data_IF_614394565051
#
_entry.id   IF_614394565051
#
_cell.length_a   1.000
_cell.length_b   1.000
_cell.length_c   1.000
_cell.angle_alpha   90.00
_cell.angle_beta   90.00
_cell.angle_gamma   90.00
#
_symmetry.space_group_name_H-M   'P 1'
#
loop_
_entity.id
_entity.type
_entity.pdbx_description
1 polymer ?
#
# COMPACT_ATOMS: atom_id res chain seq x y z
N UNK A 1 -21.22 43.02 -28.83
CA UNK A 1 -21.66 42.54 -27.22
C UNK A 1 -22.49 41.11 -27.76
N UNK A 2 -22.31 40.18 -27.61
CA UNK A 2 -23.24 39.29 -28.07
C UNK A 2 -23.49 38.43 -26.43
N UNK A 3 -24.88 39.39 -25.97
CA UNK A 3 -25.76 38.69 -24.80
C UNK A 3 -26.15 37.23 -24.67
N UNK A 4 -25.15 36.59 -23.93
CA UNK A 4 -25.63 34.52 -23.82
C UNK A 4 -27.18 34.76 -23.58
N UNK A 5 -27.95 34.59 -24.34
CA UNK A 5 -28.91 34.27 -23.92
C UNK A 5 -29.63 33.04 -23.02
N UNK A 6 -29.39 33.44 -22.19
CA UNK A 6 -29.71 31.99 -21.33
C UNK A 6 -31.21 31.49 -21.70
N UNK A 7 -30.93 29.96 -22.10
CA UNK A 7 -31.81 28.78 -22.75
C UNK A 7 -32.63 28.05 -21.29
N UNK A 8 -33.82 28.98 -21.18
CA UNK A 8 -34.77 28.30 -20.02
C UNK A 8 -35.25 26.70 -19.91
N UNK A 9 -35.20 26.38 -21.37
CA UNK A 9 -35.66 24.94 -21.85
C UNK A 9 -34.51 23.87 -21.58
N UNK A 10 -33.18 24.12 -21.47
CA UNK A 10 -32.63 23.00 -21.09
C UNK A 10 -32.23 23.31 -19.38
N UNK A 11 -32.96 23.95 -18.37
CA UNK A 11 -32.90 23.38 -17.18
C UNK A 11 -34.09 23.10 -16.69
N UNK A 12 -34.92 22.33 -17.67
CA UNK A 12 -36.32 21.63 -16.87
C UNK A 12 -36.59 20.29 -16.46
N UNK A 13 -35.22 19.81 -17.19
CA UNK A 13 -35.17 18.14 -16.98
C UNK A 13 -34.25 18.04 -15.43
N UNK A 14 -33.95 19.03 -14.75
CA UNK A 14 -33.42 18.59 -13.13
C UNK A 14 -33.93 19.54 -12.18
N UNK A 15 -33.89 18.98 -11.21
CA UNK A 15 -35.04 19.69 -9.77
C UNK A 15 -33.71 20.96 -9.28
N UNK A 16 -34.15 21.81 -8.87
CA UNK A 16 -33.15 23.32 -8.59
C UNK A 16 -32.62 22.36 -7.48
N UNK A 17 -31.24 23.58 -8.14
CA UNK A 17 -30.50 23.04 -6.81
C UNK A 17 -30.33 23.23 -5.47
N UNK A 18 -29.45 22.13 -4.69
CA UNK A 18 -30.07 21.34 -3.38
C UNK A 18 -31.08 20.48 -3.42
N UNK A 19 -31.99 20.32 -4.46
CA UNK A 19 -33.14 19.56 -4.67
C UNK A 19 -32.62 17.97 -5.03
N UNK A 20 -32.84 16.90 -4.44
CA UNK A 20 -32.59 15.62 -4.70
C UNK A 20 -33.77 14.79 -4.99
N UNK A 21 -33.93 14.34 -6.24
CA UNK A 21 -35.26 13.74 -6.59
C UNK A 21 -34.57 12.73 -7.30
N UNK A 22 -34.97 11.47 -6.77
CA UNK A 22 -34.49 9.54 -6.95
C UNK A 22 -35.65 9.21 -7.26
N UNK A 23 -35.80 8.56 -8.37
CA UNK A 23 -37.07 7.37 -8.63
C UNK A 23 -37.37 6.25 -7.48
N UNK A 24 -36.11 5.54 -6.68
CA UNK A 24 -36.36 4.90 -5.58
C UNK A 24 -36.80 5.15 -4.95
N UNK A 25 -36.23 6.40 -4.24
CA UNK A 25 -36.22 7.12 -2.75
C UNK A 25 -38.05 7.55 -3.08
N UNK A 26 -38.68 7.89 -4.00
CA UNK A 26 -39.98 7.94 -4.51
C UNK A 26 -40.85 7.08 -4.11
N UNK A 27 -39.96 6.07 -5.14
CA UNK A 27 -41.29 4.80 -5.08
C UNK A 27 -40.95 3.95 -3.49
N UNK A 28 -39.95 4.60 -2.74
CA UNK A 28 -39.85 3.70 -1.45
C UNK A 28 -40.70 4.59 -0.85
N UNK A 29 -41.23 5.94 -0.87
CA UNK A 29 -41.97 6.66 -0.05
C UNK A 29 -43.59 6.56 -0.08
N UNK A 30 -44.00 7.11 -1.66
CA UNK A 30 -45.02 6.60 -2.16
C UNK A 30 -45.28 5.16 -1.66
N UNK A 31 -44.80 3.70 -1.89
CA UNK A 31 -45.31 2.46 -1.40
C UNK A 31 -45.22 2.21 -0.03
N UNK A 32 -44.43 3.15 0.52
CA UNK A 32 -44.29 2.62 2.12
C UNK A 32 -45.96 3.23 3.00
N UNK A 33 -46.23 2.21 3.80
CA UNK A 33 -48.06 2.44 4.86
C UNK A 33 -47.55 4.21 5.66
N UNK A 34 -48.73 4.11 6.24
CA UNK A 34 -48.40 5.36 6.75
C UNK A 34 -48.00 5.02 7.77
N UNK A 35 -47.02 5.97 7.80
CA UNK A 35 -46.02 6.55 8.95
C UNK A 35 -44.53 5.99 8.38
N UNK A 36 -44.33 5.09 7.58
CA UNK A 36 -42.83 4.84 7.18
C UNK A 36 -41.89 5.56 6.77
N UNK A 37 -43.01 6.84 6.49
CA UNK A 37 -41.66 7.60 6.17
C UNK A 37 -41.01 8.33 7.23
N UNK A 38 -41.38 8.81 8.42
CA UNK A 38 -40.86 8.69 9.60
C UNK A 38 -40.04 7.94 10.62
N UNK A 39 -39.91 6.19 9.88
CA UNK A 39 -39.02 5.40 10.27
C UNK A 39 -37.96 5.39 9.65
N UNK A 40 -38.19 5.93 8.13
CA UNK A 40 -36.62 6.20 7.14
C UNK A 40 -36.21 7.10 7.99
N UNK A 41 -36.76 8.29 8.44
CA UNK A 41 -35.91 9.73 8.95
C UNK A 41 -34.98 9.26 10.51
N UNK A 42 -36.19 8.15 11.11
CA UNK A 42 -35.32 7.80 12.64
C UNK A 42 -34.08 6.45 12.21
N UNK A 43 -34.63 6.15 10.78
CA UNK A 43 -33.52 5.26 10.60
C UNK A 43 -31.98 6.02 10.32
N UNK A 44 -32.05 7.00 9.63
CA UNK A 44 -30.76 7.72 9.07
C UNK A 44 -30.47 8.16 10.57
N UNK A 45 -31.37 9.11 11.26
CA UNK A 45 -30.91 9.42 12.71
C UNK A 45 -30.32 8.65 13.50
N UNK A 46 -30.36 7.86 13.86
CA UNK A 46 -29.82 6.49 14.40
C UNK A 46 -28.47 6.18 13.28
N UNK A 47 -28.45 6.02 12.47
CA UNK A 47 -27.14 5.73 11.82
C UNK A 47 -26.22 6.63 11.93
N UNK A 48 -26.41 8.26 12.03
CA UNK A 48 -25.95 9.60 12.17
C UNK A 48 -25.58 9.37 13.19
N UNK A 49 -26.03 8.83 14.35
CA UNK A 49 -25.57 8.89 15.90
C UNK A 49 -24.72 8.32 16.08
N UNK A 50 -24.77 7.00 15.86
CA UNK A 50 -23.89 5.86 15.37
C UNK A 50 -22.41 5.72 15.37
N UNK A 51 -22.77 6.35 13.35
CA UNK A 51 -21.39 7.26 13.10
C UNK A 51 -20.76 8.42 13.77
N UNK A 52 -21.35 9.16 14.82
CA UNK A 52 -20.64 10.00 15.46
C UNK A 52 -20.21 9.30 16.87
N UNK A 53 -20.69 8.66 17.33
CA UNK A 53 -19.82 7.68 18.05
C UNK A 53 -19.00 6.83 17.67
N UNK A 54 -19.08 6.35 17.05
CA UNK A 54 -17.53 5.58 16.01
C UNK A 54 -16.62 6.69 15.98
N UNK A 55 -16.98 8.01 15.06
CA UNK A 55 -15.70 9.04 15.26
C UNK A 55 -15.12 8.98 16.43
N UNK A 56 -15.69 9.77 17.72
CA UNK A 56 -15.56 9.67 18.55
C UNK A 56 -14.39 8.78 19.31
N UNK A 57 -14.64 7.21 19.33
CA UNK A 57 -14.22 6.27 19.69
C UNK A 57 -12.91 6.56 18.87
N UNK A 58 -12.80 6.61 17.62
CA UNK A 58 -11.67 6.69 16.38
C UNK A 58 -10.82 7.78 17.19
N UNK A 59 -11.07 8.67 17.69
CA UNK A 59 -10.47 10.13 18.02
C UNK A 59 -9.92 9.49 19.19
N UNK A 60 -10.33 9.11 19.84
CA UNK A 60 -9.80 8.88 21.17
C UNK A 60 -8.72 7.63 21.19
N UNK A 61 -8.41 6.83 20.48
CA UNK A 61 -7.70 5.85 20.30
C UNK A 61 -6.58 6.30 19.09
N UNK A 62 -6.87 7.45 18.05
CA UNK A 62 -5.92 8.33 17.71
C UNK A 62 -5.33 8.58 18.51
N UNK A 63 -5.78 9.25 19.24
CA UNK A 63 -4.81 10.44 20.48
C UNK A 63 -4.04 9.43 21.22
N UNK A 64 -4.76 8.35 21.75
CA UNK A 64 -3.84 7.61 22.36
C UNK A 64 -2.53 6.80 21.92
N UNK A 65 -2.39 6.80 20.50
CA UNK A 65 -1.49 6.22 19.71
C UNK A 65 -0.74 7.44 19.41
N UNK A 66 -1.22 8.40 19.29
CA UNK A 66 0.06 9.90 18.83
C UNK A 66 0.36 10.28 20.38
N UNK A 67 -0.17 9.83 21.55
CA UNK A 67 0.82 10.21 22.58
C UNK A 67 1.95 8.89 22.68
N UNK A 68 1.67 7.86 22.47
CA UNK A 68 2.64 6.29 22.89
C UNK A 68 3.66 6.79 21.49
N UNK A 69 3.20 7.19 20.64
CA UNK A 69 4.35 7.47 19.31
C UNK A 69 5.32 8.64 19.61
N UNK A 70 4.85 9.77 20.34
CA UNK A 70 5.29 11.35 20.98
C UNK A 70 6.59 11.04 20.55
N UNK A 71 7.37 10.23 21.14
CA UNK A 71 8.89 10.30 21.24
C UNK A 71 9.76 10.00 19.48
N UNK A 72 8.60 10.11 18.72
CA UNK A 72 9.20 9.76 17.29
C UNK A 72 10.32 8.24 17.43
N UNK A 73 11.26 8.27 16.10
CA UNK A 73 12.43 7.61 16.37
C UNK A 73 13.90 7.68 16.14
N UNK A 74 14.03 9.28 16.24
CA UNK A 74 15.14 10.12 16.41
C UNK A 74 16.14 9.56 17.03
N UNK A 75 15.59 8.77 18.48
CA UNK A 75 16.60 8.38 19.81
C UNK A 75 17.05 7.24 19.01
N UNK A 76 16.40 6.70 17.93
CA UNK A 76 17.05 5.30 17.14
C UNK A 76 17.53 5.35 16.21
N UNK A 77 18.10 6.87 15.69
CA UNK A 77 18.53 6.54 14.21
C UNK A 77 20.17 6.70 14.34
N UNK A 78 20.60 5.62 13.47
CA UNK A 78 21.83 5.01 13.25
C UNK A 78 22.63 6.69 12.85
N UNK A 79 23.95 6.84 12.77
CA UNK A 79 24.32 8.01 12.08
C UNK A 79 24.53 7.40 10.61
N UNK A 80 23.89 8.57 9.74
CA UNK A 80 24.23 8.19 8.25
C UNK A 80 25.71 8.12 7.44
N UNK A 81 26.49 7.08 7.17
CA UNK A 81 27.73 7.10 6.70
C UNK A 81 27.45 7.53 5.01
N UNK A 82 28.43 8.84 4.87
CA UNK A 82 28.68 9.47 3.67
C UNK A 82 29.52 8.33 2.87
N UNK A 83 29.75 6.90 3.09
CA UNK A 83 30.89 6.50 1.58
C UNK A 83 30.37 6.59 0.59
N UNK A 84 31.60 7.02 -0.50
CA UNK A 84 31.55 7.17 -1.45
C UNK A 84 31.79 5.49 -2.28
N UNK A 85 31.03 5.48 -3.09
CA UNK A 85 30.63 4.40 -4.32
C UNK A 85 32.37 4.38 -4.56
N UNK A 86 32.65 2.96 -4.54
CA UNK A 86 34.29 2.29 -5.07
C UNK A 86 33.91 1.46 -6.15
N UNK A 87 34.30 1.22 -7.37
CA UNK A 87 34.24 -0.06 -8.06
C UNK A 87 35.42 -1.31 -7.74
N UNK A 88 36.70 -0.95 -6.96
CA UNK A 88 37.43 -1.95 -6.93
C UNK A 88 36.90 -2.63 -5.67
N UNK A 89 37.06 -4.01 -5.91
CA UNK A 89 36.69 -4.64 -5.02
C UNK A 89 38.03 -5.26 -3.92
N UNK A 90 38.15 -5.50 -2.39
CA UNK A 90 38.93 -5.63 -1.42
C UNK A 90 38.44 -6.63 -0.87
N UNK A 91 39.56 -7.83 -0.73
CA UNK A 91 39.09 -8.87 0.33
C UNK A 91 38.16 -8.70 1.25
N UNK A 92 37.67 -7.80 1.87
CA UNK A 92 37.11 -7.69 3.27
C UNK A 92 35.40 -7.51 2.22
N UNK A 93 35.66 -6.50 1.27
CA UNK A 93 34.45 -6.34 0.90
C UNK A 93 33.78 -7.65 0.10
N UNK A 94 34.17 -8.62 -0.73
CA UNK A 94 34.26 -9.97 -0.87
C UNK A 94 33.42 -10.82 0.22
N UNK A 95 34.17 -10.96 1.27
CA UNK A 95 33.77 -12.14 1.87
C UNK A 95 32.30 -10.96 2.77
N UNK A 96 32.71 -9.27 3.05
CA UNK A 96 31.07 -8.93 3.44
C UNK A 96 30.15 -9.19 2.26
N UNK A 97 30.13 -9.37 0.80
CA UNK A 97 29.13 -9.70 -0.38
C UNK A 97 28.70 -11.00 0.21
N UNK A 98 29.88 -12.24 0.43
CA UNK A 98 29.50 -13.69 0.60
C UNK A 98 28.26 -13.88 1.43
N UNK A 99 29.03 -13.05 3.15
CA UNK A 99 27.86 -13.17 4.27
C UNK A 99 26.30 -12.63 3.68
N UNK A 100 26.49 -11.36 3.06
CA UNK A 100 24.91 -10.57 2.55
C UNK A 100 24.41 -11.27 2.07
N UNK A 101 24.86 -12.22 0.95
CA UNK A 101 23.88 -12.88 -0.10
C UNK A 101 23.76 -14.17 1.02
N UNK A 102 24.25 -14.94 2.06
CA UNK A 102 23.61 -15.93 2.80
C UNK A 102 22.83 -15.40 4.08
N UNK A 103 22.79 -14.13 4.22
CA UNK A 103 21.87 -13.62 5.27
C UNK A 103 20.49 -12.48 4.38
N UNK A 104 20.46 -12.27 3.08
CA UNK A 104 19.51 -11.54 2.66
C UNK A 104 19.11 -12.38 1.12
N UNK A 105 20.14 -13.50 0.72
CA UNK A 105 19.65 -13.53 -0.64
C UNK A 105 20.12 -12.83 -1.92
N UNK A 106 18.68 -12.81 -2.36
CA UNK A 106 19.04 -11.86 -4.01
C UNK A 106 18.97 -10.13 -3.78
N UNK A 107 18.10 -10.10 -2.57
CA UNK A 107 18.28 -9.33 -2.22
C UNK A 107 19.67 -7.73 -2.42
N UNK A 108 19.86 -7.63 -3.22
CA UNK A 108 21.32 -7.26 -3.64
C UNK A 108 21.58 -5.76 -2.96
N UNK A 109 19.81 -5.36 -3.11
CA UNK A 109 20.14 -3.75 -2.25
C UNK A 109 20.63 -3.62 -1.12
N UNK A 110 20.07 -4.52 -0.35
CA UNK A 110 20.49 -5.05 1.34
C UNK A 110 21.57 -5.41 1.28
N UNK A 111 21.92 -5.94 0.35
CA UNK A 111 24.06 -6.43 0.32
C UNK A 111 24.70 -5.46 0.06
N UNK A 112 24.16 -4.26 -0.88
CA UNK A 112 24.63 -3.36 -1.26
C UNK A 112 24.88 -2.10 0.32
N UNK A 113 23.99 -1.96 0.97
CA UNK A 113 24.38 -0.98 1.78
C UNK A 113 25.31 -2.03 3.38
N UNK A 114 24.46 -3.28 3.46
CA UNK A 114 25.87 -3.62 4.24
C UNK A 114 27.56 -3.35 3.80
N UNK A 115 28.00 -3.74 2.19
CA UNK A 115 29.31 -3.13 2.24
C UNK A 115 29.41 -1.46 2.13
N UNK A 116 28.43 -0.99 1.87
CA UNK A 116 28.45 0.44 2.30
C UNK A 116 29.08 1.36 0.87
N UNK A 117 29.81 0.84 0.53
CA UNK A 117 30.78 1.61 -1.20
C UNK A 117 30.41 0.87 -1.93
N UNK A 118 29.37 -0.14 -2.24
CA UNK A 118 29.20 -0.68 -3.07
C UNK A 118 27.76 -0.43 -3.67
N UNK A 119 27.26 -0.08 -4.92
CA UNK A 119 26.19 -0.13 -5.16
C UNK A 119 25.72 -1.84 -5.81
N UNK A 120 23.80 -1.87 -6.02
CA UNK A 120 23.09 -2.61 -5.72
C UNK A 120 23.80 -3.57 -7.63
N UNK A 121 23.76 -2.78 -8.48
CA UNK A 121 24.66 -2.82 -9.79
C UNK A 121 25.92 -3.63 -9.71
N UNK A 122 27.07 -3.46 -8.92
CA UNK A 122 28.17 -3.70 -8.75
C UNK A 122 28.07 -5.35 -7.88
N UNK A 123 26.84 -5.26 -6.46
CA UNK A 123 26.97 -6.78 -5.97
C UNK A 123 26.25 -7.73 -6.90
N UNK A 124 25.00 -7.30 -8.05
CA UNK A 124 24.49 -8.21 -9.58
C UNK A 124 25.67 -8.35 -9.80
N UNK A 125 26.61 -8.01 -10.28
CA UNK A 125 28.18 -8.32 -11.14
C UNK A 125 28.35 -9.07 -10.03
N UNK A 126 28.98 -8.92 -9.02
CA UNK A 126 29.87 -9.61 -8.13
C UNK A 126 28.61 -11.32 -8.00
N UNK A 127 27.31 -11.31 -8.07
CA UNK A 127 27.16 -12.24 -7.63
C UNK A 127 27.40 -13.34 -9.48
N UNK A 128 27.36 -12.63 -10.43
CA UNK A 128 27.52 -13.45 -11.73
C UNK A 128 28.98 -13.85 -11.59
N UNK A 129 29.99 -12.84 -11.89
CA UNK A 129 31.50 -13.11 -11.61
C UNK A 129 32.44 -13.81 -10.85
N UNK A 130 31.78 -13.93 -9.55
CA UNK A 130 32.27 -14.82 -8.39
C UNK A 130 31.24 -16.16 -8.26
N UNK A 131 30.38 -16.47 -8.97
CA UNK A 131 29.34 -17.73 -8.56
C UNK A 131 30.07 -18.65 -8.28
N UNK A 132 30.63 -19.42 -9.29
CA UNK A 132 31.74 -20.94 -8.91
C UNK A 132 33.04 -20.36 -8.37
N UNK A 133 33.43 -19.23 -7.74
CA UNK A 133 34.28 -19.04 -6.52
C UNK A 133 34.28 -19.09 -5.31
N UNK A 134 33.10 -18.88 -5.00
CA UNK A 134 32.89 -18.55 -3.49
C UNK A 134 31.25 -19.35 -3.35
N UNK A 135 31.08 -20.70 -4.36
CA UNK A 135 29.70 -21.21 -4.49
C UNK A 135 28.85 -20.96 -3.92
N UNK A 136 28.22 -19.80 -4.69
CA UNK A 136 26.81 -18.84 -4.54
C UNK A 136 25.56 -19.65 -4.44
N UNK A 137 25.52 -20.48 -5.19
CA UNK A 137 24.16 -21.57 -5.61
C UNK A 137 24.09 -22.13 -4.04
N UNK A 138 25.57 -22.65 -3.12
CA UNK A 138 25.22 -23.01 -1.98
C UNK A 138 24.18 -22.30 -1.25
N UNK A 139 25.25 -20.87 -0.94
CA UNK A 139 24.96 -20.14 -0.17
C UNK A 139 23.14 -19.72 -0.49
N UNK A 140 23.35 -19.77 -1.69
CA UNK A 140 21.20 -18.86 -1.69
C UNK A 140 20.78 -20.02 -0.97
N UNK A 141 20.83 -21.63 -1.22
CA UNK A 141 20.35 -22.91 -1.23
C UNK A 141 20.13 -22.60 0.14
N UNK A 142 21.15 -22.57 1.33
CA UNK A 142 20.64 -22.25 2.33
C UNK A 142 20.08 -21.02 2.80
N UNK A 143 20.70 -20.09 2.52
CA UNK A 143 19.28 -18.78 2.49
C UNK A 143 18.01 -19.16 2.25
N UNK A 144 17.40 -19.92 1.11
CA UNK A 144 15.96 -20.62 0.90
C UNK A 144 15.93 -21.78 1.72
N UNK A 145 16.74 -22.80 2.34
CA UNK A 145 16.44 -23.58 3.55
C UNK A 145 16.32 -22.77 4.76
N UNK A 146 16.46 -22.28 4.68
CA UNK A 146 15.93 -20.73 6.29
C UNK A 146 14.98 -19.82 6.45
N UNK A 147 15.04 -19.43 4.99
CA UNK A 147 13.83 -18.02 4.64
C UNK A 147 12.43 -18.57 4.02
N UNK A 148 12.49 -19.77 2.83
CA UNK A 148 11.79 -20.35 2.26
C UNK A 148 11.80 -19.89 1.04
N UNK A 149 11.19 -20.08 -0.01
CA UNK A 149 12.27 -20.35 -1.49
C UNK A 149 10.88 -18.74 -2.09
N UNK A 150 12.05 -17.46 -2.07
CA UNK A 150 11.17 -16.03 -2.74
C UNK A 150 10.80 -16.67 -4.42
N UNK A 151 10.09 -17.16 -4.79
CA UNK A 151 9.72 -17.65 -6.27
C UNK A 151 10.02 -16.75 -7.26
N UNK A 152 9.61 -15.10 -7.12
CA UNK A 152 9.20 -13.90 -7.67
C UNK A 152 10.45 -13.41 -8.49
N UNK A 153 11.75 -13.61 -8.40
CA UNK A 153 13.27 -13.10 -9.47
C UNK A 153 13.53 -14.27 -9.78
N UNK A 154 13.26 -15.52 -10.08
CA UNK A 154 13.83 -16.02 -10.85
C UNK A 154 14.17 -15.83 -12.21
N UNK A 155 13.02 -15.26 -13.20
CA UNK A 155 13.30 -15.39 -14.41
C UNK A 155 14.17 -14.40 -15.46
N UNK A 156 14.99 -13.51 -14.54
CA UNK A 156 15.72 -12.60 -15.57
C UNK A 156 16.93 -13.01 -15.38
N UNK A 157 17.87 -14.00 -15.26
CA UNK A 157 19.28 -13.77 -15.16
C UNK A 157 19.61 -15.43 -15.43
N UNK A 158 19.13 -15.58 -16.53
CA UNK A 158 19.66 -16.93 -17.55
C UNK A 158 19.32 -16.64 -18.74
N UNK A 159 20.93 -15.84 -19.43
CA UNK A 159 21.73 -16.44 -20.98
C UNK A 159 22.71 -15.48 -21.40
N UNK A 160 23.36 -15.81 -21.10
CA UNK A 160 24.30 -16.32 -22.05
C UNK A 160 25.98 -17.06 -21.59
N UNK A 161 25.79 -17.57 -21.72
CA UNK A 161 27.60 -18.24 -22.19
C UNK A 161 27.57 -18.75 -23.71
N UNK A 162 28.76 -17.88 -24.15
CA UNK A 162 29.58 -17.68 -25.59
C UNK A 162 30.24 -18.82 -25.82
N UNK A 163 30.25 -19.50 -27.01
CA UNK A 163 31.35 -19.94 -27.95
C UNK A 163 31.53 -18.89 -29.34
N UNK A 164 32.73 -19.16 -29.74
CA UNK A 164 33.05 -18.05 -30.86
C UNK A 164 32.90 -18.97 -32.22
N UNK A 165 32.52 -17.91 -33.33
CA UNK A 165 33.40 -17.98 -34.84
C UNK A 165 32.67 -17.52 -35.59
N UNK A 166 32.93 -16.16 -36.76
CA UNK A 166 32.69 -16.53 -37.76
C UNK A 166 31.59 -15.14 -38.62
N UNK A 167 31.97 -14.36 -39.12
CA UNK A 167 31.83 -13.65 -40.42
C UNK A 167 30.71 -12.34 -40.20
N UNK A 168 31.39 -11.26 -39.97
CA UNK A 168 30.81 -9.86 -40.88
C UNK A 168 29.41 -10.26 -41.97
N UNK A 169 28.63 -9.19 -41.57
CA UNK A 169 27.90 -7.98 -42.37
C UNK A 169 27.00 -7.07 -42.53
N UNK A 170 27.29 -6.31 -42.04
CA UNK A 170 26.03 -5.18 -41.99
C UNK A 170 25.67 -4.92 -43.42
N UNK A 171 24.81 -4.01 -44.09
CA UNK A 171 23.96 -2.54 -43.73
C UNK A 171 22.53 -2.14 -43.88
N UNK A 172 22.31 -1.57 -43.41
CA UNK A 172 20.95 -0.62 -43.76
C UNK A 172 19.39 -0.72 -42.31
N UNK A 173 19.12 0.03 -42.17
CA UNK A 173 18.19 1.19 -41.25
C UNK A 173 16.79 1.09 -41.87
N UNK A 174 16.00 1.78 -41.53
CA UNK A 174 15.30 2.43 -40.07
C UNK A 174 13.78 1.60 -40.01
N UNK A 175 13.01 1.60 -38.74
CA UNK A 175 11.65 1.46 -38.43
C UNK A 175 11.46 1.64 -37.31
N UNK A 176 10.47 2.58 -36.73
CA UNK A 176 10.02 3.65 -36.09
C UNK A 176 9.09 2.49 -34.91
N UNK A 177 8.67 3.15 -33.75
CA UNK A 177 8.33 2.02 -33.10
C UNK A 177 7.04 2.47 -32.94
N UNK A 178 6.09 1.50 -32.38
CA UNK A 178 4.72 1.55 -32.47
C UNK A 178 4.31 2.13 -30.62
N UNK A 179 3.67 3.37 -30.52
CA UNK A 179 3.60 3.94 -29.33
C UNK A 179 2.18 3.37 -28.85
N UNK A 180 2.66 2.70 -27.33
CA UNK A 180 1.15 1.51 -26.53
C UNK A 180 0.70 3.28 -25.87
N UNK A 181 -0.90 2.99 -26.46
CA UNK A 181 -1.41 3.88 -25.27
C UNK A 181 -1.59 3.59 -23.66
N UNK A 182 -2.14 4.34 -22.70
CA UNK A 182 -2.12 4.15 -21.73
C UNK A 182 -3.62 3.35 -21.40
N UNK A 183 -4.15 2.52 -20.70
CA UNK A 183 -5.36 2.13 -20.49
C UNK A 183 -5.96 2.75 -19.53
N UNK A 184 -7.14 3.43 -19.84
CA UNK A 184 -7.99 3.92 -18.89
C UNK A 184 -9.26 3.34 -18.20
N UNK A 185 -9.19 3.36 -16.97
CA UNK A 185 -10.31 2.43 -16.31
C UNK A 185 -10.91 3.52 -14.69
N UNK A 186 -11.48 4.26 -14.30
CA UNK A 186 -12.51 4.45 -13.38
C UNK A 186 -12.37 4.45 -11.91
N UNK A 187 -13.13 5.73 -11.26
CA UNK A 187 -12.81 5.45 -9.94
C UNK A 187 -13.70 4.50 -9.25
N UNK A 188 -13.84 4.41 -7.56
CA UNK A 188 -13.33 2.78 -6.91
C UNK A 188 -14.71 2.71 -6.39
N UNK A 189 -14.97 1.49 -6.24
CA UNK A 189 -16.52 1.04 -5.44
C UNK A 189 -16.12 0.58 -4.17
N UNK A 190 -16.80 0.97 -3.19
CA UNK A 190 -17.17 1.07 -1.95
C UNK A 190 -17.47 -0.92 -1.43
N UNK A 191 -17.15 -0.92 -0.60
CA UNK A 191 -16.83 -2.20 0.55
C UNK A 191 -18.11 -2.23 0.99
N UNK A 192 -18.45 -3.53 0.88
CA UNK A 192 -19.96 -4.13 1.41
C UNK A 192 -19.78 -4.84 2.21
N UNK A 193 -20.45 -4.28 3.56
CA UNK A 193 -20.00 -5.19 4.93
C UNK A 193 -20.61 -6.92 4.88
N UNK A 194 -19.79 -7.28 5.47
CA UNK A 194 -19.78 -8.75 6.13
C UNK A 194 -19.65 -9.24 7.30
N UNK A 195 -21.53 -9.30 7.71
CA UNK A 195 -21.49 -9.40 9.10
C UNK A 195 -20.97 -10.49 9.77
N UNK A 196 -20.35 -9.90 11.33
CA UNK A 196 -19.36 -11.06 11.85
C UNK A 196 -19.74 -10.80 13.43
N UNK A 197 -20.83 -11.70 13.95
CA UNK A 197 -21.22 -12.07 15.08
C UNK A 197 -20.39 -11.97 16.37
N UNK A 198 -20.04 -11.68 17.00
CA UNK A 198 -19.98 -12.03 18.58
C UNK A 198 -19.87 -11.53 19.79
N UNK A 199 -21.10 -11.51 20.56
CA UNK A 199 -20.85 -11.31 21.87
C UNK A 199 -20.91 -9.80 22.32
N UNK A 200 -21.88 -9.35 22.75
CA UNK A 200 -22.45 -7.75 23.71
C UNK A 200 -22.62 -8.39 24.90
N UNK A 201 -21.76 -8.28 26.04
CA UNK A 201 -21.86 -7.94 27.03
C UNK A 201 -22.16 -6.74 27.54
N UNK A 202 -23.65 -5.83 27.63
CA UNK A 202 -23.92 -5.13 28.75
C UNK A 202 -23.37 -4.91 29.91
N UNK A 203 -22.42 -3.91 30.35
CA UNK A 203 -22.32 -3.16 31.14
C UNK A 203 -23.73 -1.83 31.30
N UNK A 204 -24.59 -1.77 32.52
CA UNK A 204 -25.01 -0.87 32.78
C UNK A 204 -24.46 -0.30 34.42
N UNK A 205 -24.16 1.03 34.41
CA UNK A 205 -23.68 2.14 35.01
C UNK A 205 -24.58 1.63 36.49
N UNK A 206 -24.10 1.25 37.97
CA UNK A 206 -25.05 2.02 38.92
C UNK A 206 -25.24 2.51 39.89
N UNK A 207 -26.92 3.31 40.40
CA UNK A 207 -27.21 4.24 40.98
C UNK A 207 -26.54 4.50 42.40
N UNK A 208 -26.10 5.93 42.28
CA UNK A 208 -25.77 6.27 43.65
C UNK A 208 -26.71 6.20 45.04
N UNK A 209 -26.54 5.51 45.93
CA UNK A 209 -28.04 5.69 47.27
C UNK A 209 -27.24 6.65 47.93
N UNK A 210 -28.48 7.54 48.76
CA UNK A 210 -28.24 9.02 49.47
C UNK A 210 -27.72 7.88 50.64
N UNK A 211 -27.30 8.81 51.24
CA UNK A 211 -26.29 8.96 52.58
C UNK A 211 -27.33 9.52 53.75
N UNK A 212 -27.85 8.82 54.61
CA UNK A 212 -28.71 9.22 55.69
C UNK A 212 -27.77 9.17 56.79
N UNK A 213 -27.29 9.89 57.51
CA UNK A 213 -26.71 9.78 59.16
C UNK A 213 -26.01 9.01 59.77
N UNK A 214 -25.10 9.53 60.37
CA UNK A 214 -24.68 9.49 62.48
C UNK A 214 -23.81 9.93 62.50
N UNK A 215 -23.39 11.30 63.05
CA UNK A 215 -23.09 11.67 64.49
C UNK A 215 -22.91 12.77 64.73
#
# INVERSE_FOLDING_TARGET
>A
MRSARHNPARSKRKPPRGMHLNYDDLVAIVTAGNGEEDAILRSMDCEIISFKRQVQNNKQIISQLKHKMAAGIDAFRPPEGGNRVNNRWLNDELLLAVQGIRKYGRDFKAVAEVIGTKNEASVRSFFINYRRRFNLDNVLLEYDAEHGTNEETEEKMETESVPSVGNNSHPNSPGNPPQAAPPLLHPPQSPSNSSNANGQQRLCPPSLQQASSAR
#
